data_IF_018830274136
#
_entry.id   IF_018830274136
#
_cell.length_a   1.000
_cell.length_b   1.000
_cell.length_c   1.000
_cell.angle_alpha   90.00
_cell.angle_beta   90.00
_cell.angle_gamma   90.00
#
_symmetry.space_group_name_H-M   'P 1'
#
loop_
_entity.id
_entity.type
_entity.pdbx_description
1 polymer ?
#
# COMPACT_ATOMS: atom_id res chain seq x y z
N UNK A 1 44.17 -40.31 -21.64
CA UNK A 1 42.69 -40.55 -21.32
C UNK A 1 42.44 -39.37 -20.31
N UNK A 2 43.45 -38.67 -19.47
CA UNK A 2 42.90 -37.86 -18.74
C UNK A 2 42.25 -36.55 -19.23
N UNK A 3 42.64 -35.98 -20.42
CA UNK A 3 42.19 -35.37 -21.23
C UNK A 3 40.83 -34.91 -21.22
N UNK A 4 39.91 -36.52 -21.59
CA UNK A 4 38.87 -36.46 -21.93
C UNK A 4 37.58 -36.19 -20.61
N UNK A 5 37.80 -36.78 -19.57
CA UNK A 5 37.39 -36.60 -17.98
C UNK A 5 37.08 -35.25 -17.54
N UNK A 6 38.07 -34.02 -17.81
CA UNK A 6 38.09 -33.07 -17.45
C UNK A 6 37.21 -31.91 -18.47
N UNK A 7 36.63 -32.90 -19.99
CA UNK A 7 35.77 -32.24 -20.39
C UNK A 7 34.13 -32.43 -20.37
N UNK A 8 34.07 -33.86 -19.45
CA UNK A 8 32.88 -34.27 -19.00
C UNK A 8 32.47 -33.92 -17.56
N UNK A 9 33.19 -33.68 -17.33
CA UNK A 9 32.93 -32.34 -15.63
C UNK A 9 32.36 -30.80 -16.21
N UNK A 10 33.49 -30.46 -17.58
CA UNK A 10 32.90 -29.07 -17.47
C UNK A 10 31.28 -29.35 -18.44
N UNK A 11 31.29 -30.44 -19.13
CA UNK A 11 29.85 -30.52 -19.39
C UNK A 11 28.43 -30.39 -18.68
N UNK A 12 28.61 -30.80 -17.61
CA UNK A 12 27.64 -31.15 -16.25
C UNK A 12 27.74 -29.62 -15.73
N UNK A 13 29.15 -28.79 -15.71
CA UNK A 13 28.78 -27.34 -15.36
C UNK A 13 28.55 -26.22 -16.52
N UNK A 14 28.57 -27.00 -17.63
CA UNK A 14 27.72 -26.13 -18.91
C UNK A 14 26.24 -26.35 -19.04
N UNK A 15 26.12 -27.64 -18.63
CA UNK A 15 24.03 -27.41 -18.71
C UNK A 15 23.69 -26.54 -17.69
N UNK A 16 23.93 -26.28 -17.19
CA UNK A 16 23.25 -25.31 -15.34
C UNK A 16 23.27 -24.31 -15.57
N UNK A 17 23.88 -23.38 -16.25
CA UNK A 17 24.45 -21.99 -16.69
C UNK A 17 23.54 -21.75 -18.22
N UNK A 18 23.54 -22.89 -19.03
CA UNK A 18 22.85 -23.08 -20.37
C UNK A 18 21.45 -22.19 -20.61
N UNK A 19 21.39 -20.71 -20.39
CA UNK A 19 20.18 -19.90 -20.71
C UNK A 19 20.21 -19.93 -22.18
N UNK A 20 19.32 -19.70 -22.40
CA UNK A 20 18.48 -19.79 -24.48
C UNK A 20 19.03 -18.92 -24.60
N UNK A 21 20.53 -18.00 -24.84
CA UNK A 21 21.18 -17.27 -25.50
C UNK A 21 22.70 -17.71 -25.81
N UNK A 22 23.66 -16.24 -26.32
CA UNK A 22 24.32 -16.13 -27.00
C UNK A 22 25.78 -17.36 -26.30
N UNK A 23 25.89 -18.09 -27.06
CA UNK A 23 26.90 -19.31 -26.31
C UNK A 23 28.18 -18.55 -26.12
N UNK A 24 28.77 -17.27 -26.90
CA UNK A 24 29.98 -16.54 -26.35
C UNK A 24 29.78 -15.69 -25.21
N UNK A 25 28.45 -15.11 -25.02
CA UNK A 25 28.17 -14.25 -23.92
C UNK A 25 28.12 -15.15 -22.71
N UNK A 26 27.76 -16.69 -23.08
CA UNK A 26 27.81 -17.25 -21.82
C UNK A 26 29.38 -18.09 -20.74
N UNK A 27 30.08 -18.18 -21.92
CA UNK A 27 31.26 -18.56 -21.53
C UNK A 27 32.28 -16.98 -21.23
N UNK A 28 31.69 -15.79 -21.63
CA UNK A 28 32.48 -14.73 -20.93
C UNK A 28 32.38 -14.94 -19.45
N UNK A 29 30.60 -15.12 -19.10
CA UNK A 29 30.07 -15.29 -17.74
C UNK A 29 30.84 -15.63 -17.24
N UNK A 30 31.10 -17.54 -17.57
CA UNK A 30 31.55 -18.34 -16.81
C UNK A 30 33.24 -18.10 -16.62
N UNK A 31 34.08 -17.48 -17.52
CA UNK A 31 35.25 -17.04 -17.09
C UNK A 31 35.08 -16.07 -16.44
N UNK A 32 34.66 -14.93 -16.76
CA UNK A 32 34.07 -14.31 -15.51
C UNK A 32 34.42 -14.37 -14.06
N UNK A 33 32.98 -15.40 -13.68
CA UNK A 33 33.36 -15.94 -12.44
C UNK A 33 34.03 -16.82 -11.86
N UNK A 34 34.88 -17.58 -13.05
CA UNK A 34 35.94 -18.42 -12.25
C UNK A 34 37.25 -18.11 -11.73
N UNK A 35 37.51 -16.41 -12.82
CA UNK A 35 38.60 -15.83 -12.46
C UNK A 35 38.65 -15.22 -11.71
N UNK A 36 37.15 -14.42 -10.53
CA UNK A 36 37.27 -13.30 -9.70
C UNK A 36 37.93 -13.52 -8.57
N UNK A 37 37.81 -15.11 -8.34
CA UNK A 37 38.87 -14.64 -6.76
C UNK A 37 40.30 -14.94 -6.83
N UNK A 38 40.96 -14.87 -8.33
CA UNK A 38 42.54 -14.54 -8.54
C UNK A 38 42.74 -13.04 -8.83
N UNK A 39 41.92 -13.24 -10.14
CA UNK A 39 42.01 -11.67 -10.79
C UNK A 39 40.60 -10.98 -11.10
N UNK A 40 40.18 -10.52 -10.06
CA UNK A 40 38.93 -9.57 -9.80
C UNK A 40 38.98 -8.57 -10.85
N UNK A 41 40.26 -7.96 -11.19
CA UNK A 41 40.40 -7.02 -12.73
C UNK A 41 40.52 -7.49 -13.46
N UNK A 42 40.64 -8.43 -14.12
CA UNK A 42 40.52 -9.31 -15.41
C UNK A 42 39.00 -9.44 -15.27
N UNK A 43 38.23 -10.03 -14.03
CA UNK A 43 36.84 -9.86 -14.05
C UNK A 43 35.62 -9.04 -14.84
N UNK A 44 36.63 -7.32 -14.24
CA UNK A 44 36.06 -6.49 -14.27
C UNK A 44 36.22 -5.89 -16.16
N UNK A 45 37.04 -6.26 -16.60
CA UNK A 45 37.93 -6.55 -17.97
C UNK A 45 36.65 -7.44 -19.04
N UNK A 46 36.50 -8.25 -18.42
CA UNK A 46 35.28 -9.39 -19.17
C UNK A 46 34.18 -8.84 -18.98
N UNK A 47 33.86 -8.47 -17.98
CA UNK A 47 32.11 -7.44 -17.80
C UNK A 47 31.90 -6.90 -18.39
N UNK A 48 33.12 -5.39 -18.90
CA UNK A 48 32.55 -4.85 -18.96
C UNK A 48 32.74 -4.50 -20.77
N UNK A 49 33.13 -6.24 -21.46
CA UNK A 49 33.40 -6.05 -22.63
C UNK A 49 32.15 -7.00 -22.79
N UNK A 50 31.17 -7.27 -22.22
CA UNK A 50 30.54 -8.26 -21.89
C UNK A 50 29.41 -6.58 -21.74
N UNK A 51 29.02 -5.96 -21.29
CA UNK A 51 28.00 -4.55 -20.78
C UNK A 51 28.20 -4.32 -22.48
N UNK A 52 29.12 -3.73 -22.94
CA UNK A 52 29.49 -2.72 -24.25
C UNK A 52 28.89 -3.98 -25.79
N UNK A 53 29.55 -5.34 -25.44
CA UNK A 53 28.82 -6.12 -26.94
C UNK A 53 27.78 -6.61 -26.46
N UNK A 54 26.70 -6.99 -25.78
CA UNK A 54 26.07 -7.88 -26.04
C UNK A 54 24.70 -7.02 -25.52
N UNK A 55 23.17 -7.37 -25.32
CA UNK A 55 22.14 -7.05 -24.75
C UNK A 55 21.97 -7.87 -23.64
N UNK A 56 21.68 -7.75 -22.30
CA UNK A 56 21.08 -8.16 -21.28
C UNK A 56 20.08 -8.58 -21.20
N UNK A 57 19.32 -9.23 -20.41
CA UNK A 57 18.18 -9.76 -20.19
C UNK A 57 18.02 -9.10 -18.18
N UNK A 58 17.44 -9.00 -17.90
CA UNK A 58 16.90 -8.98 -16.45
C UNK A 58 17.98 -9.65 -15.42
N UNK A 59 18.09 -11.17 -16.21
CA UNK A 59 18.99 -11.95 -15.05
C UNK A 59 20.15 -11.59 -15.17
N UNK A 60 20.83 -11.86 -16.20
CA UNK A 60 22.05 -11.33 -16.88
C UNK A 60 22.45 -10.11 -16.00
N UNK A 61 21.99 -8.80 -16.12
CA UNK A 61 21.94 -7.80 -16.03
C UNK A 61 22.28 -7.76 -14.37
N UNK A 62 21.72 -8.80 -13.72
CA UNK A 62 21.46 -8.95 -12.24
C UNK A 62 22.92 -9.79 -12.06
N UNK A 63 23.67 -10.57 -12.84
CA UNK A 63 24.74 -11.52 -12.85
C UNK A 63 25.73 -10.50 -13.12
N UNK A 64 25.73 -9.98 -13.99
CA UNK A 64 26.60 -8.55 -14.29
C UNK A 64 27.00 -7.96 -13.15
N UNK A 65 25.80 -7.33 -12.47
CA UNK A 65 25.97 -6.53 -11.41
C UNK A 65 26.63 -6.95 -10.23
N UNK A 66 25.87 -8.44 -9.56
CA UNK A 66 26.65 -9.11 -8.77
C UNK A 66 28.69 -9.10 -8.74
N UNK A 67 28.60 -9.98 -9.92
CA UNK A 67 29.96 -10.31 -10.26
C UNK A 67 31.31 -9.08 -10.45
N UNK A 68 30.42 -7.79 -11.10
CA UNK A 68 31.30 -6.80 -10.21
C UNK A 68 31.40 -5.64 -9.56
N UNK A 69 30.06 -5.74 -8.24
CA UNK A 69 30.10 -5.60 -6.63
C UNK A 69 31.28 -6.40 -6.12
N UNK A 70 31.34 -7.45 -6.72
CA UNK A 70 31.87 -8.39 -6.02
C UNK A 70 33.43 -8.30 -5.91
N UNK A 71 34.03 -8.11 -7.70
CA UNK A 71 35.28 -7.78 -7.94
C UNK A 71 35.68 -6.36 -7.38
N UNK A 72 35.24 -5.25 -6.95
CA UNK A 72 35.33 -4.09 -5.70
C UNK A 72 34.84 -4.76 -4.92
N UNK A 73 34.68 -5.48 -4.48
CA UNK A 73 35.26 -6.09 -3.10
C UNK A 73 36.22 -6.16 -2.75
N UNK A 74 36.33 -7.36 -3.42
CA UNK A 74 37.71 -8.19 -3.42
C UNK A 74 39.16 -7.10 -3.81
N UNK A 75 38.61 -6.19 -4.73
CA UNK A 75 39.98 -5.28 -4.89
C UNK A 75 40.08 -4.01 -3.88
N UNK A 76 39.19 -4.08 -2.89
CA UNK A 76 39.01 -3.51 -1.48
C UNK A 76 39.14 -2.12 -2.24
N UNK A 77 37.96 -1.85 -3.40
CA UNK A 77 36.76 -0.43 -3.64
C UNK A 77 35.73 -1.05 -3.15
N UNK A 78 35.84 -0.83 -1.87
CA UNK A 78 35.02 -0.69 -0.81
C UNK A 78 33.46 0.02 -1.14
N UNK A 79 33.68 1.81 -1.17
CA UNK A 79 32.99 2.48 -1.42
C UNK A 79 32.09 2.28 -2.98
N UNK A 80 32.92 2.07 -4.02
CA UNK A 80 32.21 1.94 -4.94
C UNK A 80 31.24 0.74 -4.65
N UNK A 81 31.75 -0.41 -4.39
CA UNK A 81 31.00 -1.75 -4.20
C UNK A 81 29.69 -1.31 -3.42
N UNK A 82 29.89 -0.61 -2.24
CA UNK A 82 28.41 -0.36 -1.46
C UNK A 82 27.65 0.74 -2.01
N UNK A 83 27.87 1.71 -3.40
CA UNK A 83 27.40 2.32 -4.02
C UNK A 83 26.36 1.04 -4.72
N UNK A 84 26.83 0.45 -5.52
CA UNK A 84 26.56 -0.91 -6.39
C UNK A 84 24.98 -1.25 -5.57
N UNK A 85 25.41 -1.55 -4.13
CA UNK A 85 24.41 -2.48 -3.02
C UNK A 85 23.47 -1.55 -2.53
N UNK A 86 23.59 0.09 -2.51
CA UNK A 86 22.83 0.85 -2.34
C UNK A 86 21.65 1.71 -2.46
N UNK A 87 21.54 1.48 -3.98
CA UNK A 87 20.59 1.82 -5.04
C UNK A 87 18.98 1.14 -4.68
N UNK A 88 18.27 1.91 -4.92
CA UNK A 88 16.82 1.35 -4.77
C UNK A 88 16.22 -0.08 -5.24
N UNK A 89 15.56 -0.80 -4.28
CA UNK A 89 15.32 -2.22 -4.20
C UNK A 89 14.76 -2.94 -5.21
N UNK A 90 14.06 -1.71 -6.05
CA UNK A 90 12.87 -3.37 -6.94
C UNK A 90 13.40 -3.95 -8.01
N UNK A 91 14.90 -4.01 -7.93
CA UNK A 91 15.31 -4.87 -9.04
C UNK A 91 16.75 -5.77 -8.64
N UNK A 92 16.60 -5.67 -7.26
CA UNK A 92 17.85 -6.70 -6.79
C UNK A 92 17.42 -7.84 -6.86
N UNK A 93 18.82 -8.64 -7.78
CA UNK A 93 18.99 -9.99 -7.72
C UNK A 93 19.07 -10.94 -6.42
N UNK A 94 18.93 -12.28 -6.33
CA UNK A 94 18.85 -12.60 -4.82
C UNK A 94 20.26 -12.77 -4.76
N UNK A 95 20.94 -12.78 -5.49
CA UNK A 95 23.04 -12.84 -5.22
C UNK A 95 23.55 -12.03 -4.90
N UNK A 96 22.74 -10.54 -5.03
CA UNK A 96 23.06 -9.30 -5.00
C UNK A 96 22.33 -9.34 -3.58
N UNK A 97 21.57 -9.23 -3.02
CA UNK A 97 20.68 -9.26 -1.59
C UNK A 97 21.65 -9.38 -0.79
N UNK A 98 22.18 -11.27 -1.12
CA UNK A 98 23.10 -12.47 -0.40
C UNK A 98 24.52 -11.54 -0.11
N UNK A 99 24.80 -10.87 -1.77
CA UNK A 99 26.61 -10.18 -1.44
C UNK A 99 26.51 -8.73 -0.18
N UNK A 100 25.20 -8.36 -0.60
CA UNK A 100 25.32 -6.92 -0.03
C UNK A 100 25.50 -7.47 1.51
N UNK A 101 24.22 -8.46 1.83
CA UNK A 101 24.15 -8.89 3.54
C UNK A 101 25.55 -9.27 3.89
N UNK A 102 26.71 -10.01 3.15
CA UNK A 102 28.00 -10.20 3.47
C UNK A 102 28.45 -9.40 3.57
N UNK A 103 28.48 -8.44 3.10
CA UNK A 103 29.41 -6.82 3.10
C UNK A 103 28.93 -6.13 4.06
N UNK A 104 27.64 -6.37 4.55
CA UNK A 104 27.67 -5.21 5.40
C UNK A 104 27.75 -6.14 7.23
N UNK A 105 27.82 -7.48 6.91
CA UNK A 105 28.13 -8.48 8.34
C UNK A 105 30.10 -8.40 8.45
N UNK A 106 30.62 -7.96 7.01
CA UNK A 106 31.83 -7.92 7.36
C UNK A 106 32.81 -6.45 8.09
N UNK A 107 31.80 -5.70 8.02
CA UNK A 107 31.41 -4.44 8.50
C UNK A 107 31.30 -4.27 9.76
N UNK A 108 30.82 -4.84 10.05
CA UNK A 108 29.82 -5.34 11.50
C UNK A 108 28.58 -4.29 11.61
N UNK A 109 27.95 -4.03 10.57
CA UNK A 109 26.38 -3.37 9.96
C UNK A 109 25.61 -4.54 9.78
N UNK A 110 24.31 -4.33 10.75
CA UNK A 110 23.05 -5.56 10.90
C UNK A 110 22.42 -4.46 9.22
N UNK A 111 22.12 -6.03 8.19
CA UNK A 111 21.58 -5.22 7.20
C UNK A 111 19.78 -5.54 7.65
N UNK A 112 18.90 -4.32 7.72
CA UNK A 112 18.01 -4.31 7.73
C UNK A 112 16.81 -5.07 6.98
N UNK A 113 17.31 -4.70 5.87
CA UNK A 113 16.69 -4.95 4.82
C UNK A 113 16.19 -7.00 4.75
N UNK A 114 15.09 -7.19 4.89
CA UNK A 114 14.71 -8.05 4.53
C UNK A 114 13.45 -8.47 3.50
N UNK A 115 13.78 -8.21 2.80
CA UNK A 115 12.31 -8.76 1.24
C UNK A 115 11.45 -9.85 1.70
N UNK A 116 10.21 -9.59 1.57
CA UNK A 116 9.33 -10.57 2.09
C UNK A 116 9.17 -11.62 0.49
N UNK A 117 9.30 -11.02 -0.48
CA UNK A 117 9.39 -11.66 -1.75
C UNK A 117 10.46 -12.88 -2.09
N UNK A 118 11.22 -12.37 -1.34
CA UNK A 118 12.80 -12.97 -1.38
C UNK A 118 12.82 -14.81 -0.26
N UNK A 119 11.67 -14.98 0.50
CA UNK A 119 11.65 -15.96 1.25
C UNK A 119 11.56 -17.20 0.26
N UNK A 120 11.12 -17.15 -0.55
CA UNK A 120 10.32 -18.10 -1.29
C UNK A 120 11.97 -18.80 -2.74
N UNK A 121 12.92 -17.86 -2.77
CA UNK A 121 14.08 -17.73 -3.01
C UNK A 121 15.22 -19.30 -2.50
N UNK A 122 15.49 -20.00 -3.45
CA UNK A 122 16.04 -21.20 -2.93
C UNK A 122 17.37 -21.07 -2.52
N UNK A 123 18.38 -20.13 -3.09
CA UNK A 123 19.40 -19.60 -2.76
C UNK A 123 19.35 -18.40 -1.42
N UNK A 124 18.51 -17.75 -1.46
CA UNK A 124 18.33 -17.05 -0.41
C UNK A 124 17.92 -17.88 0.84
N UNK A 125 17.56 -18.41 0.66
CA UNK A 125 16.88 -20.11 2.09
C UNK A 125 18.23 -20.47 2.22
N UNK A 126 18.98 -21.18 1.60
CA UNK A 126 20.11 -21.70 1.62
C UNK A 126 21.16 -21.06 2.51
N UNK A 127 21.14 -19.42 2.15
CA UNK A 127 22.13 -18.55 2.69
C UNK A 127 21.76 -18.13 3.91
N UNK A 128 20.41 -18.00 4.05
CA UNK A 128 19.79 -17.84 5.68
C UNK A 128 20.16 -19.05 6.62
N UNK A 129 19.83 -20.42 5.69
CA UNK A 129 20.08 -21.63 6.67
C UNK A 129 21.47 -21.73 7.26
N UNK A 130 22.01 -21.31 6.31
CA UNK A 130 24.07 -21.46 6.75
C UNK A 130 24.28 -20.32 7.96
N UNK A 131 23.48 -19.20 7.67
CA UNK A 131 23.31 -17.86 8.85
C UNK A 131 23.00 -18.40 10.01
N UNK A 132 21.59 -18.88 9.84
CA UNK A 132 21.46 -20.02 11.15
C UNK A 132 22.41 -20.93 12.12
N UNK A 133 22.96 -21.46 11.08
CA UNK A 133 23.97 -22.63 11.80
C UNK A 133 25.40 -22.05 12.55
N UNK A 134 25.65 -20.70 11.69
CA UNK A 134 26.17 -20.35 12.29
C UNK A 134 26.19 -19.36 13.60
N UNK A 135 25.01 -18.76 13.15
CA UNK A 135 24.44 -18.28 14.55
C UNK A 135 24.30 -19.35 15.84
N UNK A 136 24.22 -20.13 15.64
CA UNK A 136 23.65 -21.55 16.46
C UNK A 136 25.35 -21.89 17.33
N UNK A 137 26.02 -22.10 16.11
CA UNK A 137 27.80 -22.35 16.31
C UNK A 137 28.28 -21.52 17.40
N UNK A 138 28.37 -19.87 16.89
CA UNK A 138 28.74 -18.84 18.16
C UNK A 138 27.93 -18.54 19.22
N UNK A 139 26.82 -19.51 19.55
CA UNK A 139 26.15 -19.36 21.12
C UNK A 139 27.04 -20.30 22.20
N UNK A 140 27.02 -20.17 23.32
CA UNK A 140 27.45 -21.03 24.24
C UNK A 140 27.51 -22.46 24.24
N UNK A 141 28.61 -23.33 24.33
CA UNK A 141 28.36 -24.53 24.12
C UNK A 141 27.66 -25.05 23.13
N UNK A 142 27.29 -24.56 22.01
CA UNK A 142 26.69 -25.18 20.73
C UNK A 142 27.72 -25.71 19.67
N UNK A 143 27.33 -27.11 19.32
CA UNK A 143 28.16 -27.85 18.18
C UNK A 143 26.99 -28.30 16.76
N UNK A 144 27.63 -27.94 15.61
CA UNK A 144 26.94 -28.18 14.50
C UNK A 144 26.91 -29.94 14.77
N UNK A 145 25.54 -30.18 14.80
CA UNK A 145 25.45 -32.01 14.26
C UNK A 145 25.80 -32.53 12.40
N UNK A 146 26.39 -33.82 13.19
CA UNK A 146 27.29 -34.52 11.74
C UNK A 146 26.11 -35.00 10.75
N UNK A 147 24.66 -35.03 11.46
CA UNK A 147 23.68 -34.35 10.37
C UNK A 147 23.51 -33.55 9.60
N UNK A 148 23.17 -32.22 10.58
CA UNK A 148 22.90 -31.23 9.74
C UNK A 148 24.21 -30.53 8.73
N UNK A 149 25.81 -30.89 9.24
CA UNK A 149 26.51 -30.84 8.39
C UNK A 149 26.61 -31.72 6.96
N UNK A 150 25.99 -32.65 6.89
CA UNK A 150 25.51 -33.64 6.11
C UNK A 150 24.72 -33.05 5.17
N UNK A 151 23.68 -32.61 5.65
CA UNK A 151 22.64 -31.79 5.22
C UNK A 151 22.97 -30.93 4.06
N UNK A 152 23.48 -29.61 5.04
CA UNK A 152 24.33 -28.76 4.14
C UNK A 152 24.82 -28.89 3.02
N UNK A 153 26.14 -30.00 2.77
CA UNK A 153 26.77 -30.57 1.71
C UNK A 153 25.97 -31.87 0.84
N UNK A 154 24.76 -31.83 1.15
CA UNK A 154 23.77 -32.38 0.01
C UNK A 154 23.16 -31.20 -0.49
N UNK A 155 22.96 -30.34 0.17
CA UNK A 155 22.05 -29.14 -0.57
C UNK A 155 23.04 -28.67 -1.41
N UNK A 156 24.11 -27.79 -1.12
CA UNK A 156 24.58 -27.24 -1.41
C UNK A 156 25.09 -27.42 -3.21
N UNK A 157 25.14 -28.56 -3.40
CA UNK A 157 25.21 -28.28 -5.14
C UNK A 157 23.67 -28.33 -5.77
N UNK A 158 22.44 -27.61 -5.63
CA UNK A 158 21.75 -27.78 -6.15
C UNK A 158 21.46 -25.58 -5.80
N UNK A 159 22.01 -24.96 -5.53
CA UNK A 159 22.52 -23.69 -5.79
C UNK A 159 23.27 -22.92 -6.47
N UNK A 160 23.20 -21.88 -6.80
CA UNK A 160 23.73 -21.25 -7.67
C UNK A 160 25.43 -20.83 -7.33
N UNK A 161 26.38 -21.61 -8.02
CA UNK A 161 27.83 -21.51 -8.23
C UNK A 161 28.48 -20.67 -6.89
N UNK A 162 28.35 -19.42 -7.20
CA UNK A 162 28.56 -17.85 -6.33
C UNK A 162 28.77 -17.77 -4.80
N UNK A 163 26.96 -18.31 -4.49
CA UNK A 163 26.36 -18.39 -3.69
C UNK A 163 26.69 -19.35 -2.89
N UNK A 164 26.46 -20.26 -3.57
CA UNK A 164 26.79 -22.01 -1.98
C UNK A 164 28.66 -21.72 -2.25
N UNK A 165 29.24 -20.99 -2.74
CA UNK A 165 30.99 -21.22 -2.10
C UNK A 165 30.84 -20.10 -1.41
N UNK A 166 30.10 -19.15 -1.86
CA UNK A 166 30.78 -17.78 -0.55
C UNK A 166 30.29 -18.60 1.65
N UNK A 167 28.63 -19.54 0.63
CA UNK A 167 28.43 -19.65 2.21
C UNK A 167 29.49 -20.64 2.71
N UNK A 168 29.74 -21.86 2.16
CA UNK A 168 30.24 -23.17 2.20
C UNK A 168 31.64 -22.07 2.71
N UNK A 169 32.63 -21.61 1.75
CA UNK A 169 33.78 -20.26 2.67
C UNK A 169 33.77 -19.89 4.30
N UNK A 170 32.64 -19.44 4.64
CA UNK A 170 32.35 -18.62 5.68
C UNK A 170 31.85 -19.83 6.25
N UNK A 171 31.36 -20.75 6.57
CA UNK A 171 30.97 -21.57 7.02
C UNK A 171 32.20 -22.91 7.72
N UNK A 172 32.71 -23.10 6.15
CA UNK A 172 34.28 -23.71 7.01
C UNK A 172 35.34 -22.89 7.44
N UNK A 173 35.14 -21.92 7.58
CA UNK A 173 36.19 -20.79 8.79
C UNK A 173 35.92 -20.73 9.96
N UNK A 174 34.77 -20.91 9.78
CA UNK A 174 34.43 -20.39 11.24
C UNK A 174 34.28 -21.83 11.85
N UNK A 175 34.53 -23.26 11.53
CA UNK A 175 34.47 -24.19 11.94
C UNK A 175 35.67 -24.53 11.83
N UNK A 176 36.83 -24.29 11.08
CA UNK A 176 37.77 -24.32 11.42
C UNK A 176 38.66 -23.61 12.47
N UNK A 177 38.22 -22.71 12.23
CA UNK A 177 38.64 -21.54 13.73
C UNK A 177 38.36 -22.13 15.13
N UNK A 178 37.36 -23.24 15.19
CA UNK A 178 36.92 -23.46 16.41
C UNK A 178 36.56 -25.16 16.49
N UNK A 179 37.54 -25.72 16.04
CA UNK A 179 37.51 -27.13 16.38
C UNK A 179 38.63 -27.45 16.97
N UNK A 180 38.89 -27.82 17.73
CA UNK A 180 40.06 -28.05 18.52
C UNK A 180 40.33 -29.40 18.77
N UNK A 181 39.57 -30.70 18.38
CA UNK A 181 39.25 -31.92 18.07
C UNK A 181 39.48 -32.72 16.36
N UNK A 182 39.37 -31.54 15.89
CA UNK A 182 39.35 -32.44 14.60
C UNK A 182 37.93 -33.49 13.85
N UNK A 183 37.00 -32.58 15.02
CA UNK A 183 35.39 -33.19 14.92
C UNK A 183 35.18 -32.76 13.49
N UNK A 184 35.52 -31.30 12.58
CA UNK A 184 34.97 -31.39 11.02
C UNK A 184 35.98 -31.63 10.28
N UNK A 185 36.72 -32.51 10.65
CA UNK A 185 37.84 -32.87 9.66
C UNK A 185 36.90 -33.38 8.44
N UNK A 186 35.87 -34.59 8.17
CA UNK A 186 35.34 -34.61 7.48
C UNK A 186 34.95 -33.92 6.38
N UNK A 187 34.22 -32.92 7.39
CA UNK A 187 33.14 -32.13 6.43
C UNK A 187 34.01 -31.12 5.66
N UNK A 188 35.64 -30.56 6.16
CA UNK A 188 36.21 -29.88 5.37
C UNK A 188 37.18 -30.52 4.38
N UNK A 189 36.95 -31.47 4.50
CA UNK A 189 37.68 -32.39 3.26
C UNK A 189 36.87 -32.44 2.27
N UNK A 190 35.74 -32.97 2.46
CA UNK A 190 34.63 -33.25 1.06
C UNK A 190 34.68 -31.54 0.67
N UNK A 191 34.20 -30.62 1.60
CA UNK A 191 34.37 -29.03 0.95
C UNK A 191 35.76 -29.10 -0.20
N UNK A 192 36.87 -28.90 0.49
CA UNK A 192 37.83 -28.78 -0.01
C UNK A 192 37.96 -29.65 -1.37
N UNK A 193 37.77 -31.05 -1.51
CA UNK A 193 37.58 -32.16 -2.48
C UNK A 193 36.73 -30.76 -3.74
N UNK A 194 35.37 -30.48 -3.10
CA UNK A 194 34.61 -30.11 -4.19
C UNK A 194 35.13 -28.84 -4.63
N UNK A 195 35.88 -28.36 -3.58
CA UNK A 195 36.51 -27.10 -4.28
C UNK A 195 38.09 -26.68 -4.69
N UNK A 196 38.58 -27.99 -5.07
CA UNK A 196 39.68 -28.54 -5.00
C UNK A 196 40.69 -27.55 -6.29
N UNK A 197 40.24 -26.19 -6.97
CA UNK A 197 40.77 -25.74 -7.43
C UNK A 197 41.02 -24.19 -7.18
N UNK A 198 40.10 -24.39 -5.80
CA UNK A 198 39.69 -22.68 -5.13
C UNK A 198 40.87 -22.63 -4.34
N UNK A 199 41.90 -21.66 -4.66
CA UNK A 199 42.78 -21.86 -3.53
C UNK A 199 42.67 -20.92 -2.40
N UNK A 200 41.42 -20.47 -2.36
CA UNK A 200 41.12 -20.18 -0.70
C UNK A 200 40.60 -21.04 0.13
N UNK A 201 39.94 -22.00 -0.44
CA UNK A 201 40.17 -23.17 0.06
C UNK A 201 41.03 -24.51 0.82
N UNK A 202 42.16 -24.26 -0.30
CA UNK A 202 43.17 -24.62 -0.22
C UNK A 202 43.78 -23.92 1.17
N UNK A 203 43.82 -22.67 0.80
CA UNK A 203 44.72 -21.61 2.18
C UNK A 203 43.91 -22.12 3.29
N UNK A 204 43.05 -22.12 3.56
CA UNK A 204 41.63 -22.53 4.55
C UNK A 204 42.38 -23.86 5.07
N UNK A 205 42.40 -24.35 4.30
CA UNK A 205 42.71 -26.48 5.04
C UNK A 205 43.82 -26.69 5.09
N UNK A 206 45.24 -25.35 4.88
CA UNK A 206 46.28 -25.90 4.61
C UNK A 206 46.54 -25.32 6.50
N UNK A 207 45.85 -24.15 6.71
CA UNK A 207 45.72 -23.19 8.21
C UNK A 207 45.14 -24.09 9.07
N UNK A 208 43.95 -24.64 8.70
CA UNK A 208 43.42 -25.89 9.81
C UNK A 208 44.24 -27.46 9.80
N UNK A 209 44.97 -27.53 9.06
CA UNK A 209 46.05 -28.71 9.70
C UNK A 209 47.18 -28.01 10.59
N UNK A 210 47.86 -26.87 10.29
CA UNK A 210 48.40 -26.61 11.07
C UNK A 210 48.41 -26.13 12.44
N UNK A 211 47.16 -25.62 12.64
CA UNK A 211 46.34 -25.65 13.82
C UNK A 211 46.63 -26.76 14.47
N UNK A 212 46.05 -28.15 14.27
CA UNK A 212 45.97 -29.62 14.80
C UNK A 212 47.27 -30.57 14.14
N UNK A 213 48.40 -29.56 14.11
CA UNK A 213 50.01 -29.99 14.43
C UNK A 213 50.13 -31.02 13.01
N UNK A 214 49.54 -31.02 11.58
CA UNK A 214 50.01 -31.53 10.76
C UNK A 214 50.45 -30.71 9.56
N UNK A 215 52.19 -30.53 10.17
CA UNK A 215 52.48 -29.76 9.28
C UNK A 215 52.82 -29.73 8.09
N UNK A 216 53.65 -31.31 7.76
CA UNK A 216 54.32 -31.76 6.41
C UNK A 216 52.44 -31.86 5.65
N UNK A 217 51.11 -32.31 6.05
CA UNK A 217 50.45 -32.74 5.13
C UNK A 217 49.99 -31.06 4.32
N UNK A 218 49.82 -30.05 5.95
CA UNK A 218 49.79 -28.39 5.12
C UNK A 218 51.09 -28.19 4.46
N UNK A 219 52.41 -28.18 4.01
CA UNK A 219 53.49 -27.85 3.83
C UNK A 219 53.27 -28.76 2.12
N UNK A 220 53.02 -29.82 2.15
CA UNK A 220 52.60 -29.93 0.51
C UNK A 220 51.47 -29.05 -0.29
N UNK A 221 49.82 -28.78 0.49
CA UNK A 221 48.86 -28.04 0.07
C UNK A 221 50.04 -26.94 -0.02
N UNK A 222 50.81 -26.36 0.35
CA UNK A 222 51.31 -25.24 0.19
C UNK A 222 52.28 -24.64 -0.92
N UNK A 223 52.83 -25.96 -1.12
CA UNK A 223 53.48 -26.02 -2.25
C UNK A 223 52.73 -25.85 -3.83
N UNK A 224 51.72 -26.61 -3.56
CA UNK A 224 50.58 -26.76 -4.52
C UNK A 224 49.86 -25.22 -4.94
N UNK A 225 50.36 -24.31 -3.69
CA UNK A 225 49.86 -23.08 -3.96
C UNK A 225 50.07 -22.24 -5.29
N UNK A 226 49.62 -21.71 -6.61
CA UNK A 226 50.66 -20.90 -7.39
C UNK A 226 50.88 -19.72 -6.68
N UNK A 227 52.01 -19.91 -6.57
CA UNK A 227 52.84 -18.28 -5.33
C UNK A 227 52.69 -16.87 -6.08
N UNK A 228 53.17 -17.24 -7.52
CA UNK A 228 53.48 -16.09 -8.48
C UNK A 228 52.06 -14.79 -8.34
N UNK A 229 51.16 -15.57 -9.16
CA UNK A 229 49.90 -15.58 -8.85
C UNK A 229 49.07 -15.01 -7.50
N UNK A 230 49.47 -15.64 -6.48
CA UNK A 230 48.52 -15.09 -5.44
C UNK A 230 49.45 -13.96 -5.22
N UNK A 231 50.78 -13.66 -5.09
CA UNK A 231 51.28 -12.46 -4.47
C UNK A 231 51.07 -11.22 -5.62
N UNK A 232 50.44 -11.42 -6.71
CA UNK A 232 50.24 -10.46 -7.75
C UNK A 232 49.07 -10.24 -7.63
N UNK A 233 47.78 -11.23 -7.22
CA UNK A 233 46.45 -10.75 -7.37
C UNK A 233 46.01 -9.32 -6.93
N UNK A 234 45.08 -9.03 -7.58
CA UNK A 234 44.61 -7.78 -6.93
C UNK A 234 43.18 -7.69 -5.83
N UNK A 235 43.15 -9.37 -5.52
CA UNK A 235 42.52 -9.74 -4.53
C UNK A 235 42.84 -9.91 -2.93
N UNK A 236 43.05 -8.32 -2.29
CA UNK A 236 43.35 -8.32 -0.86
C UNK A 236 43.29 -9.37 -0.17
N UNK A 237 42.10 -10.08 0.30
CA UNK A 237 41.38 -10.63 1.11
C UNK A 237 42.09 -12.03 1.10
N UNK A 238 42.43 -12.58 -0.59
CA UNK A 238 43.02 -14.02 -0.54
C UNK A 238 44.37 -13.41 -0.04
N UNK A 239 45.14 -12.45 -0.46
CA UNK A 239 46.47 -12.44 -0.23
C UNK A 239 46.93 -12.20 1.05
N UNK A 240 45.67 -11.32 2.15
CA UNK A 240 45.82 -11.34 3.41
C UNK A 240 45.59 -12.70 3.61
N UNK A 241 44.96 -13.93 3.17
CA UNK A 241 44.64 -15.25 3.96
C UNK A 241 45.93 -15.84 3.56
N UNK A 242 46.90 -15.99 2.18
CA UNK A 242 47.99 -16.50 1.73
C UNK A 242 49.04 -15.66 2.84
N UNK A 243 49.19 -14.21 3.25
CA UNK A 243 50.45 -14.55 4.36
C UNK A 243 50.23 -14.73 5.40
N UNK A 244 48.86 -15.07 6.00
CA UNK A 244 48.36 -15.30 6.61
C UNK A 244 48.67 -16.81 7.41
N UNK A 245 48.53 -17.30 6.07
CA UNK A 245 48.86 -19.11 6.65
C UNK A 245 50.21 -19.13 6.31
N UNK A 246 51.40 -18.37 5.59
CA UNK A 246 52.82 -18.70 5.26
C UNK A 246 53.31 -18.04 6.91
N UNK A 247 52.47 -17.31 7.30
CA UNK A 247 53.47 -16.73 9.11
C UNK A 247 53.07 -18.31 10.12
N UNK A 248 51.61 -18.20 9.43
CA UNK A 248 51.57 -19.77 10.65
C UNK A 248 52.70 -20.83 9.95
N UNK A 249 52.85 -21.18 9.20
CA UNK A 249 53.71 -21.94 8.32
C UNK A 249 54.95 -21.61 9.14
N UNK A 250 55.18 -21.03 8.39
CA UNK A 250 56.97 -20.57 8.73
C UNK A 250 57.24 -20.23 10.55
N UNK A 251 56.26 -20.16 11.14
CA UNK A 251 56.34 -20.12 12.57
C UNK A 251 56.51 -21.63 13.20
N UNK A 252 55.72 -22.31 12.69
CA UNK A 252 55.96 -23.87 13.31
C UNK A 252 57.12 -24.56 12.60
N UNK A 253 57.68 -24.20 11.26
CA UNK A 253 58.80 -24.65 10.45
C UNK A 253 60.38 -23.89 10.83
N UNK A 254 60.34 -23.12 11.65
CA UNK A 254 61.72 -22.29 12.05
C UNK A 254 62.16 -21.55 11.23
N UNK A 255 61.43 -20.89 10.20
CA UNK A 255 62.40 -20.98 8.57
C UNK A 255 62.32 -18.68 9.34
N UNK A 256 62.74 -18.32 10.04
CA UNK A 256 62.80 -17.20 10.56
C UNK A 256 62.77 -15.94 9.44
N UNK A 257 63.84 -16.11 8.72
CA UNK A 257 63.65 -14.94 7.16
C UNK A 257 62.62 -14.87 6.86
N UNK A 258 61.62 -15.86 6.03
CA UNK A 258 60.60 -15.74 5.35
C UNK A 258 59.48 -15.80 6.32
N UNK A 259 59.51 -15.85 7.28
CA UNK A 259 58.40 -15.91 8.67
C UNK A 259 58.27 -13.94 8.70
N UNK A 260 59.44 -13.54 9.34
CA UNK A 260 59.26 -11.88 9.00
C UNK A 260 58.87 -11.40 7.86
N UNK A 261 59.18 -11.63 6.46
CA UNK A 261 58.90 -10.99 5.44
C UNK A 261 57.00 -11.44 5.74
N UNK A 262 57.05 -12.66 5.34
CA UNK A 262 55.11 -13.06 5.72
C UNK A 262 54.19 -12.24 6.57
N UNK A 263 55.27 -11.89 7.22
CA UNK A 263 54.59 -10.75 8.78
C UNK A 263 54.42 -9.42 7.95
N UNK A 264 55.56 -9.26 7.63
CA UNK A 264 55.74 -7.48 7.21
C UNK A 264 54.29 -7.19 5.75
N UNK A 265 54.42 -8.31 4.72
CA UNK A 265 53.46 -8.42 3.97
C UNK A 265 52.07 -8.49 4.53
N UNK A 266 51.99 -8.97 5.43
CA UNK A 266 50.60 -9.28 6.09
C UNK A 266 50.00 -8.21 6.73
N UNK A 267 50.46 -7.46 7.30
CA UNK A 267 50.55 -6.60 8.24
C UNK A 267 49.94 -4.98 7.31
N UNK A 268 51.11 -5.43 6.42
CA UNK A 268 50.70 -3.66 5.48
C UNK A 268 49.22 -4.24 4.69
N UNK A 269 48.85 -5.03 4.68
CA UNK A 269 47.72 -5.59 3.81
C UNK A 269 46.29 -5.59 4.91
N UNK A 270 46.41 -5.80 6.37
CA UNK A 270 45.58 -5.41 7.11
C UNK A 270 45.65 -4.15 7.50
N UNK A 271 46.10 -3.37 7.59
CA UNK A 271 46.26 -1.77 7.77
C UNK A 271 45.81 -1.54 6.59
N UNK A 272 45.76 -1.78 5.33
CA UNK A 272 44.88 -1.38 4.01
C UNK A 272 43.57 -1.87 4.18
N UNK A 273 43.57 -3.44 4.51
CA UNK A 273 42.00 -3.68 4.60
C UNK A 273 41.23 -2.54 5.97
N UNK A 274 41.47 -3.17 6.91
CA UNK A 274 41.50 -2.36 8.02
C UNK A 274 40.74 -0.46 7.62
N UNK A 275 41.79 -0.09 7.67
CA UNK A 275 41.76 1.63 6.76
C UNK A 275 40.48 1.80 5.56
N UNK A 276 40.14 0.87 4.89
CA UNK A 276 39.60 1.16 4.12
C UNK A 276 38.00 0.71 4.46
N UNK A 277 38.31 -0.46 4.78
CA UNK A 277 36.69 -1.06 5.75
C UNK A 277 36.13 0.24 6.42
N UNK A 278 36.87 1.05 7.59
CA UNK A 278 36.44 2.11 8.08
C UNK A 278 35.98 2.99 7.47
N UNK A 279 36.35 3.60 6.44
CA UNK A 279 36.12 4.45 5.23
C UNK A 279 34.78 4.02 4.92
N UNK A 280 34.82 2.86 4.53
CA UNK A 280 33.71 2.39 3.87
C UNK A 280 32.14 2.66 5.05
N UNK A 281 32.11 2.25 6.01
CA UNK A 281 31.75 2.32 7.11
C UNK A 281 30.92 2.98 7.11
N UNK A 282 31.87 4.36 7.05
CA UNK A 282 31.99 6.07 7.05
C UNK A 282 30.53 5.94 6.22
N UNK A 283 31.06 6.13 5.48
CA UNK A 283 30.26 6.08 4.01
C UNK A 283 28.73 5.64 3.77
N UNK A 284 28.61 4.20 4.18
CA UNK A 284 27.42 4.10 3.91
C UNK A 284 26.74 3.99 5.22
N UNK A 285 27.19 4.98 6.47
CA UNK A 285 26.34 5.61 7.34
C UNK A 285 25.83 7.11 6.69
N UNK A 286 26.75 7.85 6.04
CA UNK A 286 26.65 8.59 4.98
C UNK A 286 25.40 8.71 3.84
N UNK A 287 25.56 7.53 3.42
CA UNK A 287 24.41 6.88 2.24
C UNK A 287 23.04 6.61 3.10
N UNK A 288 22.77 6.41 4.09
CA UNK A 288 21.87 5.86 4.83
C UNK A 288 21.13 6.81 5.43
N UNK A 289 21.72 8.30 5.86
CA UNK A 289 21.38 9.10 6.07
C UNK A 289 20.87 9.68 5.11
N UNK A 290 21.51 10.14 4.20
CA UNK A 290 21.23 10.80 2.87
C UNK A 290 19.73 10.11 2.35
N UNK A 291 19.80 8.95 2.33
CA UNK A 291 18.23 8.64 1.83
C UNK A 291 17.48 8.15 2.80
N UNK A 292 17.42 8.09 4.10
CA UNK A 292 16.33 8.88 4.93
C UNK A 292 15.70 10.56 5.02
N UNK A 293 16.95 11.10 4.70
CA UNK A 293 16.51 12.14 4.52
C UNK A 293 15.60 12.85 3.17
N UNK A 294 15.97 12.20 2.32
CA UNK A 294 15.38 11.99 0.63
C UNK A 294 13.97 11.51 1.38
N UNK A 295 13.79 10.47 2.14
CA UNK A 295 12.24 9.72 2.33
C UNK A 295 11.47 10.65 3.22
N UNK A 296 12.26 11.87 4.35
CA UNK A 296 11.70 12.59 4.73
C UNK A 296 11.23 13.74 4.02
N UNK A 297 12.16 14.16 3.26
CA UNK A 297 11.67 15.56 2.68
C UNK A 297 10.54 15.10 1.28
N UNK A 298 10.92 14.15 0.44
CA UNK A 298 9.64 13.31 -0.43
C UNK A 298 8.11 13.41 0.48
N UNK A 299 8.37 13.10 2.03
CA UNK A 299 7.00 13.34 2.25
C UNK A 299 5.85 14.89 2.69
N UNK A 300 7.23 15.17 3.14
CA UNK A 300 6.89 17.18 3.50
C UNK A 300 6.25 17.61 2.08
N UNK A 301 6.76 17.43 1.15
CA UNK A 301 6.51 17.43 -0.18
C UNK A 301 5.05 17.19 -0.14
N UNK A 302 4.92 15.93 -0.18
CA UNK A 302 3.62 15.72 -0.36
C UNK A 302 2.69 16.43 0.96
N UNK A 303 2.75 16.47 2.28
CA UNK A 303 2.14 17.05 2.99
C UNK A 303 1.65 18.44 2.06
N UNK A 304 2.59 19.25 1.99
CA UNK A 304 2.65 20.65 1.45
C UNK A 304 1.77 20.78 0.11
N UNK A 305 1.79 20.03 -0.72
CA UNK A 305 0.86 19.56 -1.88
C UNK A 305 -0.51 19.24 -1.16
N UNK A 306 -0.94 18.68 -0.59
CA UNK A 306 -2.04 18.10 0.23
C UNK A 306 -2.53 19.52 0.95
N UNK A 307 -2.16 20.22 1.78
CA UNK A 307 -1.88 21.71 2.47
C UNK A 307 -2.50 22.73 1.46
N UNK A 308 -2.33 22.86 0.43
CA UNK A 308 -2.34 23.39 -0.37
C UNK A 308 -3.33 23.25 -1.52
N UNK A 309 -3.56 22.05 -1.93
CA UNK A 309 -5.11 21.74 -2.49
C UNK A 309 -6.21 21.67 -1.78
N UNK A 310 -6.25 21.44 -0.18
CA UNK A 310 -6.87 21.81 0.95
C UNK A 310 -7.42 23.02 0.73
N UNK A 311 -6.29 23.99 1.01
CA UNK A 311 -6.56 25.47 0.84
C UNK A 311 -7.18 26.17 -0.36
N UNK A 312 -6.70 25.50 -1.08
CA UNK A 312 -7.57 25.86 -2.50
C UNK A 312 -8.85 25.73 -2.59
N UNK A 313 -9.41 24.35 -2.22
CA UNK A 313 -10.82 24.20 -1.87
C UNK A 313 -11.30 24.84 -1.35
N UNK A 314 -11.38 25.23 -0.04
CA UNK A 314 -11.20 26.03 0.94
C UNK A 314 -12.14 27.43 0.17
N UNK A 315 -10.93 28.04 -0.32
CA UNK A 315 -11.08 29.41 -0.50
C UNK A 315 -12.38 29.21 -2.21
N UNK A 316 -12.31 28.14 -2.93
CA UNK A 316 -13.14 28.10 -3.94
C UNK A 316 -14.95 27.92 -3.02
N UNK A 317 -14.52 27.45 -2.41
CA UNK A 317 -16.29 27.45 -1.27
C UNK A 317 -16.23 28.82 -0.83
N UNK A 318 -15.82 29.15 -0.34
CA UNK A 318 -15.56 30.65 0.31
C UNK A 318 -16.20 31.65 -1.07
N UNK A 319 -15.80 31.44 -2.05
CA UNK A 319 -15.90 32.35 -3.61
C UNK A 319 -17.17 31.95 -4.03
N UNK A 320 -17.77 30.44 -3.97
CA UNK A 320 -19.05 30.12 -4.07
C UNK A 320 -20.40 30.67 -3.27
N UNK A 321 -20.08 30.40 -1.94
CA UNK A 321 -20.70 30.81 -1.39
C UNK A 321 -20.83 32.60 -1.12
N UNK A 322 -20.08 33.12 -1.49
CA UNK A 322 -19.81 34.45 -1.29
C UNK A 322 -20.65 35.23 -2.96
N UNK A 323 -20.80 33.86 -4.08
CA UNK A 323 -21.30 33.97 -5.47
C UNK A 323 -23.23 33.66 -4.97
N UNK A 324 -22.90 33.17 -3.95
CA UNK A 324 -24.51 32.57 -4.04
C UNK A 324 -25.28 33.14 -3.08
N UNK A 325 -24.59 34.18 -2.10
CA UNK A 325 -25.07 35.39 -1.51
C UNK A 325 -25.73 36.59 -2.56
N UNK A 326 -24.57 37.23 -2.75
CA UNK A 326 -24.73 37.96 -4.01
C UNK A 326 -25.68 38.00 -5.19
N UNK A 327 -26.29 36.65 -5.56
CA UNK A 327 -27.47 35.97 -6.62
C UNK A 327 -28.54 36.16 -5.92
N UNK A 328 -28.97 35.94 -4.40
CA UNK A 328 -29.83 35.95 -3.69
C UNK A 328 -30.15 37.36 -3.52
N UNK A 329 -29.28 38.05 -3.17
CA UNK A 329 -29.54 40.02 -3.26
C UNK A 329 -30.11 40.41 -4.39
N UNK A 330 -29.39 39.92 -5.92
CA UNK A 330 -30.10 40.58 -6.58
C UNK A 330 -31.50 39.65 -7.25
N UNK A 331 -31.69 38.64 -6.94
CA UNK A 331 -32.96 38.07 -7.26
C UNK A 331 -33.56 38.53 -5.91
N UNK A 332 -33.59 39.33 -4.80
CA UNK A 332 -34.33 40.16 -3.71
C UNK A 332 -34.91 41.34 -4.62
N UNK A 333 -33.80 42.32 -4.59
CA UNK A 333 -34.02 43.17 -5.72
C UNK A 333 -34.87 43.12 -7.09
N UNK A 334 -34.74 42.21 -7.82
CA UNK A 334 -35.52 41.91 -9.04
C UNK A 334 -37.04 41.84 -8.57
N UNK A 335 -37.11 40.68 -7.22
CA UNK A 335 -38.71 40.46 -6.34
C UNK A 335 -39.34 41.98 -6.27
N UNK A 336 -38.33 42.67 -5.37
CA UNK A 336 -38.85 43.82 -4.68
C UNK A 336 -39.64 44.84 -6.48
N UNK A 337 -38.46 45.27 -7.14
CA UNK A 337 -39.08 45.53 -8.34
C UNK A 337 -40.18 45.37 -9.27
N UNK A 338 -40.54 43.94 -9.20
CA UNK A 338 -41.52 43.12 -9.76
C UNK A 338 -42.85 43.48 -8.80
N UNK A 339 -42.98 43.30 -7.58
CA UNK A 339 -43.89 43.92 -7.01
C UNK A 339 -44.19 45.11 -6.42
N UNK A 340 -43.56 46.14 -6.70
CA UNK A 340 -43.60 47.49 -7.26
C UNK A 340 -44.67 47.75 -8.43
N UNK A 341 -43.76 47.11 -9.23
CA UNK A 341 -44.61 47.34 -11.07
C UNK A 341 -45.72 46.77 -10.45
N UNK A 342 -46.01 45.77 -9.91
CA UNK A 342 -47.77 45.16 -9.56
C UNK A 342 -48.62 45.83 -9.12
N UNK A 343 -47.89 46.51 -7.89
CA UNK A 343 -49.10 47.45 -6.85
C UNK A 343 -49.15 48.75 -7.88
N UNK A 344 -48.41 49.15 -8.86
CA UNK A 344 -48.41 50.63 -9.51
C UNK A 344 -50.03 49.65 -10.76
N UNK A 345 -49.42 48.34 -11.17
CA UNK A 345 -50.41 48.61 -12.54
C UNK A 345 -51.98 48.43 -11.92
N UNK A 346 -51.86 47.53 -10.55
CA UNK A 346 -53.19 47.46 -9.79
C UNK A 346 -53.85 48.93 -8.89
N UNK A 347 -53.13 49.94 -9.05
CA UNK A 347 -53.56 51.36 -8.53
C UNK A 347 -54.27 52.18 -9.96
N UNK A 348 -53.76 51.09 -11.01
CA UNK A 348 -54.63 51.85 -12.22
C UNK A 348 -56.16 51.29 -12.68
N UNK A 349 -56.22 50.15 -11.65
CA UNK A 349 -57.96 49.54 -11.78
C UNK A 349 -58.87 49.92 -10.30
N UNK A 350 -59.11 50.92 -10.67
CA UNK A 350 -60.15 51.18 -9.58
C UNK A 350 -61.31 50.71 -9.20
N UNK A 351 -61.85 49.90 -9.29
CA UNK A 351 -63.14 49.11 -9.46
C UNK A 351 -63.65 49.43 -8.08
N UNK A 352 -64.74 50.02 -7.60
CA UNK A 352 -65.68 50.92 -6.89
C UNK A 352 -66.70 49.78 -5.87
N UNK A 353 -66.39 49.61 -4.93
CA UNK A 353 -67.08 48.76 -3.81
C UNK A 353 -68.70 49.20 -3.81
N UNK A 354 -69.44 48.38 -4.60
CA UNK A 354 -70.83 48.63 -4.74
C UNK A 354 -71.48 47.95 -3.19
N UNK A 355 -71.57 48.76 -2.43
CA UNK A 355 -72.14 48.44 -1.34
C UNK A 355 -73.59 47.92 -1.79
N UNK A 356 -73.81 46.28 -1.01
CA UNK A 356 -74.51 45.68 -0.69
C UNK A 356 -75.88 46.31 0.30
N UNK A 357 -77.30 46.06 -0.38
CA UNK A 357 -78.22 46.92 0.06
C UNK A 357 -78.50 46.11 1.10
N UNK A 358 -78.11 47.08 2.61
CA UNK A 358 -78.46 46.30 3.84
C UNK A 358 -79.80 45.21 3.91
N UNK A 359 -80.90 45.60 3.06
CA UNK A 359 -81.98 44.37 3.27
C UNK A 359 -81.25 43.25 2.26
N UNK A 360 -81.06 43.14 1.47
CA UNK A 360 -80.65 42.51 0.47
C UNK A 360 -79.82 41.49 1.26
N UNK A 361 -78.64 42.24 2.19
CA UNK A 361 -77.61 40.97 2.88
C UNK A 361 -78.31 40.40 3.88
N UNK A 362 -79.58 41.32 4.61
CA UNK A 362 -80.27 40.21 5.20
C UNK A 362 -80.80 39.30 4.97
N UNK A 363 -81.62 39.39 4.10
CA UNK A 363 -82.35 38.11 3.17
C UNK A 363 -81.24 37.11 2.74
N UNK A 364 -79.53 37.42 2.00
CA UNK A 364 -79.18 36.18 2.00
C UNK A 364 -78.58 35.78 3.09
N UNK A 365 -78.24 36.32 4.07
CA UNK A 365 -77.79 35.78 5.18
C UNK A 365 -78.62 34.80 5.64
N UNK A 366 -80.18 34.88 5.64
CA UNK A 366 -81.29 34.35 6.20
C UNK A 366 -81.17 32.98 5.09
N UNK A 367 -81.12 33.34 3.83
CA UNK A 367 -81.12 32.18 3.02
C UNK A 367 -80.34 31.20 2.86
N UNK A 368 -78.46 31.81 3.33
CA UNK A 368 -77.67 31.26 3.66
C UNK A 368 -77.88 30.19 5.15
N UNK A 369 -78.14 30.52 6.04
CA UNK A 369 -78.75 29.53 7.13
C UNK A 369 -79.78 28.74 6.65
N UNK A 370 -80.47 29.09 6.13
CA UNK A 370 -81.53 28.20 5.84
C UNK A 370 -81.01 26.56 4.82
N UNK A 371 -79.71 27.21 3.92
CA UNK A 371 -79.11 26.50 3.35
C UNK A 371 -78.40 25.37 3.93
N UNK A 372 -77.85 25.85 5.26
CA UNK A 372 -77.02 25.52 6.09
C UNK A 372 -77.68 24.30 7.45
N UNK A 373 -78.96 24.62 7.23
CA UNK A 373 -80.11 23.13 7.73
C UNK A 373 -80.56 22.32 7.06
N UNK A 374 -79.85 22.33 5.38
CA UNK A 374 -80.31 20.85 4.38
C UNK A 374 -79.15 20.72 4.10
N UNK A 375 -78.95 19.24 3.83
CA UNK A 375 -78.07 18.15 3.45
C UNK A 375 -77.35 18.72 1.81
N UNK A 376 -77.57 19.70 1.90
CA UNK A 376 -77.15 19.84 -0.02
C UNK A 376 -75.87 20.52 0.00
N UNK A 377 -74.87 20.69 0.76
CA UNK A 377 -73.94 20.91 0.83
C UNK A 377 -73.22 19.65 0.18
N UNK A 378 -73.70 18.60 0.52
CA UNK A 378 -72.94 17.32 0.30
C UNK A 378 -72.94 17.26 -1.33
N UNK A 379 -74.04 17.84 -2.17
CA UNK A 379 -74.08 17.52 -3.32
C UNK A 379 -72.56 17.81 -4.15
N UNK A 380 -72.51 16.80 -4.59
CA UNK A 380 -70.66 16.90 -6.02
C UNK A 380 -71.17 18.10 -6.96
N UNK A 381 -72.35 18.70 -6.68
CA UNK A 381 -72.07 19.58 -7.72
C UNK A 381 -72.38 20.91 -7.41
N UNK A 382 -71.77 21.04 -5.98
CA UNK A 382 -72.06 22.36 -5.40
C UNK A 382 -71.14 23.48 -5.91
N UNK A 383 -71.22 24.23 -6.46
CA UNK A 383 -70.08 25.43 -6.77
C UNK A 383 -70.83 26.69 -5.94
N UNK A 384 -70.16 27.59 -6.29
CA UNK A 384 -70.66 28.97 -5.95
C UNK A 384 -71.47 29.43 -6.61
N UNK A 385 -70.96 29.28 -8.24
CA UNK A 385 -72.00 29.72 -9.26
C UNK A 385 -73.91 29.01 -8.88
N UNK A 386 -73.79 27.84 -9.02
CA UNK A 386 -74.64 26.70 -8.37
C UNK A 386 -75.76 27.37 -7.48
N UNK A 387 -74.74 28.07 -6.00
CA UNK A 387 -75.32 28.23 -4.94
C UNK A 387 -75.95 29.61 -5.12
N UNK A 388 -75.43 30.19 -5.67
CA UNK A 388 -75.59 31.77 -6.21
C UNK A 388 -76.83 32.05 -6.70
N UNK A 389 -77.22 30.83 -7.69
CA UNK A 389 -78.30 30.71 -8.38
C UNK A 389 -79.78 30.30 -7.80
N UNK A 390 -78.87 28.72 -6.38
CA UNK A 390 -80.28 28.81 -5.43
C UNK A 390 -80.64 29.84 -4.58
N UNK A 391 -79.79 30.39 -4.12
CA UNK A 391 -80.16 31.14 -3.49
C UNK A 391 -80.98 33.25 -4.67
N UNK A 392 -81.03 32.87 -5.12
CA UNK A 392 -81.19 33.97 -6.34
C UNK A 392 -80.43 35.24 -6.05
N UNK A 393 -79.47 35.13 -6.31
CA UNK A 393 -78.05 36.18 -6.20
C UNK A 393 -76.82 35.63 -6.97
N UNK A 394 -75.84 36.90 -6.99
CA UNK A 394 -75.18 36.58 -7.69
C UNK A 394 -73.51 36.22 -7.65
N UNK A 395 -72.40 35.38 -7.89
CA UNK A 395 -71.73 35.02 -6.96
C UNK A 395 -70.58 35.94 -6.43
N UNK A 396 -70.22 37.21 -6.88
CA UNK A 396 -69.96 38.20 -6.09
C UNK A 396 -70.49 38.66 -4.86
N UNK A 397 -71.61 38.91 -4.74
CA UNK A 397 -72.54 38.87 -3.27
C UNK A 397 -72.31 37.69 -2.89
N UNK A 398 -72.71 36.45 -3.22
CA UNK A 398 -72.37 35.69 -2.39
C UNK A 398 -70.99 34.93 -1.44
N UNK A 399 -70.08 35.39 -2.46
CA UNK A 399 -68.90 35.50 -2.19
C UNK A 399 -68.53 36.66 -0.65
N UNK A 400 -68.61 37.40 -1.23
CA UNK A 400 -68.73 39.05 -0.44
C UNK A 400 -68.98 38.39 0.74
N UNK A 401 -70.30 37.89 0.91
CA UNK A 401 -71.32 37.65 2.32
C UNK A 401 -70.75 36.70 3.37
N UNK A 402 -70.22 35.34 2.49
CA UNK A 402 -69.59 34.71 3.26
C UNK A 402 -68.23 34.69 3.67
N UNK A 403 -67.36 35.40 2.72
CA UNK A 403 -66.37 36.16 3.04
C UNK A 403 -66.49 36.88 4.56
N UNK A 404 -67.59 37.86 4.54
CA UNK A 404 -67.68 38.92 5.36
C UNK A 404 -68.12 38.36 7.14
N UNK A 405 -68.88 37.04 6.43
CA UNK A 405 -69.94 37.25 8.03
C UNK A 405 -69.73 35.13 8.70
N UNK A 406 -69.29 34.73 7.38
CA UNK A 406 -68.09 33.60 7.96
C UNK A 406 -66.53 33.41 7.93
N UNK A 407 -65.76 34.71 7.71
CA UNK A 407 -64.58 34.66 7.14
C UNK A 407 -63.92 33.60 6.50
N UNK A 408 -64.18 32.85 5.90
CA UNK A 408 -64.37 31.79 4.87
C UNK A 408 -64.30 32.38 3.39
N UNK A 409 -63.36 31.63 3.06
CA UNK A 409 -63.62 31.33 1.36
C UNK A 409 -64.62 29.97 0.67
N UNK A 410 -65.57 30.64 -0.49
CA UNK A 410 -66.45 29.52 -0.56
C UNK A 410 -65.86 27.90 -0.05
N UNK A 411 -65.15 27.64 -0.69
CA UNK A 411 -64.63 26.35 -0.44
C UNK A 411 -64.26 25.64 1.11
N UNK A 412 -63.55 26.91 1.36
CA UNK A 412 -63.49 26.82 3.16
C UNK A 412 -64.81 26.47 3.96
N UNK A 413 -66.20 27.39 3.73
CA UNK A 413 -67.04 27.26 3.63
C UNK A 413 -67.56 26.05 3.59
N UNK A 414 -68.04 25.89 2.77
CA UNK A 414 -68.59 24.17 2.07
C UNK A 414 -67.89 23.20 3.12
N UNK A 415 -66.77 23.06 2.70
CA UNK A 415 -65.78 22.06 3.17
C UNK A 415 -66.06 21.44 4.65
N UNK A 416 -66.49 23.00 5.83
CA UNK A 416 -66.62 22.50 7.49
C UNK A 416 -67.86 22.15 6.96
N UNK A 417 -69.53 22.90 6.45
CA UNK A 417 -70.70 21.89 6.55
C UNK A 417 -70.26 20.96 5.91
N UNK A 418 -69.36 19.96 5.14
CA UNK A 418 -69.68 18.50 4.83
C UNK A 418 -68.89 17.93 5.93
N UNK A 419 -67.82 18.41 6.88
CA UNK A 419 -66.89 17.81 7.61
C UNK A 419 -67.87 17.75 8.96
N UNK A 420 -68.81 18.55 8.87
CA UNK A 420 -69.93 18.93 10.49
C UNK A 420 -70.70 17.62 10.47
N UNK A 421 -71.06 17.59 8.73
CA UNK A 421 -72.13 16.66 8.53
C UNK A 421 -71.89 14.98 8.80
N UNK A 422 -70.80 14.45 8.05
CA UNK A 422 -70.17 13.14 8.63
C UNK A 422 -69.67 13.19 10.43
N UNK A 423 -69.47 14.29 10.84
CA UNK A 423 -68.74 14.37 12.10
C UNK A 423 -70.34 14.27 12.81
N UNK A 424 -71.63 14.34 12.83
CA UNK A 424 -72.93 14.63 13.24
C UNK A 424 -72.80 13.07 12.90
N UNK A 425 -72.93 12.32 12.03
CA UNK A 425 -73.07 11.16 11.50
C UNK A 425 -72.38 10.15 12.22
N UNK A 426 -71.16 10.22 12.57
CA UNK A 426 -70.13 9.32 13.08
C UNK A 426 -70.56 9.77 14.82
N UNK A 427 -70.90 10.44 15.45
CA UNK A 427 -71.58 10.63 16.82
C UNK A 427 -72.83 10.17 16.77
N UNK A 428 -73.80 10.17 15.76
CA UNK A 428 -75.30 9.70 16.47
C UNK A 428 -75.15 8.17 15.72
N UNK A 429 -74.43 7.45 14.55
CA UNK A 429 -74.76 5.98 14.50
C UNK A 429 -73.35 5.61 14.66
N UNK A 430 -73.21 4.32 15.12
CA UNK A 430 -72.30 3.57 15.03
C UNK A 430 -71.62 2.76 13.80
N UNK A 431 -72.52 2.44 13.01
CA UNK A 431 -72.48 2.04 11.75
C UNK A 431 -71.32 2.75 10.78
N UNK A 432 -71.40 4.16 10.60
CA UNK A 432 -70.38 4.79 10.22
C UNK A 432 -69.56 5.10 10.71
N UNK A 433 -68.58 4.54 12.07
CA UNK A 433 -67.79 4.46 12.54
C UNK A 433 -66.54 3.19 11.49
N UNK A 434 -67.56 2.27 11.44
CA UNK A 434 -67.06 0.44 10.67
C UNK A 434 -67.15 0.87 9.07
N UNK A 435 -66.83 2.08 8.79
CA UNK A 435 -66.80 2.65 7.16
C UNK A 435 -65.58 2.85 7.00
N UNK A 436 -64.82 2.06 5.94
CA UNK A 436 -63.80 2.88 5.21
C UNK A 436 -63.65 4.20 5.17
N UNK A 437 -62.37 5.08 5.47
CA UNK A 437 -62.52 6.46 5.81
C UNK A 437 -62.75 7.00 3.79
N UNK A 438 -62.66 5.98 2.92
CA UNK A 438 -62.77 6.36 1.59
C UNK A 438 -64.25 6.62 1.28
N UNK A 439 -65.06 5.62 2.01
CA UNK A 439 -66.26 5.62 1.57
C UNK A 439 -67.15 6.90 2.87
N UNK A 440 -66.46 7.64 4.25
CA UNK A 440 -66.73 8.64 4.58
C UNK A 440 -66.74 9.87 3.95
N UNK A 441 -65.65 10.22 2.94
CA UNK A 441 -65.60 11.14 1.85
C UNK A 441 -66.43 10.88 1.06
N UNK A 442 -66.60 10.34 0.70
CA UNK A 442 -67.51 10.05 -0.51
C UNK A 442 -68.95 10.59 0.11
N UNK A 443 -69.40 9.91 1.07
CA UNK A 443 -70.58 10.12 2.12
C UNK A 443 -70.76 11.55 2.45
N UNK A 444 -70.20 12.61 2.61
CA UNK A 444 -69.82 13.55 3.14
C UNK A 444 -69.25 14.87 1.83
N UNK A 445 -69.15 14.14 0.47
CA UNK A 445 -69.68 14.92 -0.59
C UNK A 445 -67.97 15.15 -1.19
N UNK A 446 -66.98 14.72 -0.80
CA UNK A 446 -65.40 15.02 -1.40
C UNK A 446 -65.05 13.99 -2.56
N UNK A 447 -64.51 14.58 -3.41
CA UNK A 447 -64.19 14.01 -4.40
C UNK A 447 -63.20 12.91 -4.70
N UNK A 448 -62.26 12.88 -3.37
CA UNK A 448 -60.89 12.49 -3.13
C UNK A 448 -60.92 12.06 -1.66
N UNK A 449 -59.99 11.03 -1.15
CA UNK A 449 -59.66 10.91 0.24
C UNK A 449 -58.72 12.29 1.09
N UNK A 450 -57.77 12.68 -0.18
CA UNK A 450 -56.59 13.70 0.62
C UNK A 450 -57.52 15.02 0.90
N UNK A 451 -58.61 15.23 -0.11
CA UNK A 451 -59.03 16.60 0.04
C UNK A 451 -59.87 16.18 1.54
N UNK A 452 -60.44 15.30 1.74
CA UNK A 452 -61.67 15.05 2.70
C UNK A 452 -60.56 14.94 4.38
N UNK A 453 -59.25 13.99 4.47
CA UNK A 453 -58.69 13.68 5.36
C UNK A 453 -58.44 15.40 5.41
N UNK A 454 -57.74 16.58 5.09
CA UNK A 454 -57.35 17.70 4.93
C UNK A 454 -58.12 18.22 5.72
N UNK A 455 -59.42 18.44 4.88
CA UNK A 455 -60.67 19.24 5.54
C UNK A 455 -60.81 18.86 6.89
N UNK A 456 -61.07 17.42 7.10
CA UNK A 456 -61.48 16.92 8.47
C UNK A 456 -60.50 17.53 9.45
N UNK A 457 -59.22 17.07 9.37
CA UNK A 457 -58.02 17.65 10.13
C UNK A 457 -58.08 19.44 10.40
N UNK A 458 -58.28 19.81 9.33
CA UNK A 458 -58.47 21.21 9.96
C UNK A 458 -59.87 21.82 10.70
N UNK A 459 -60.92 21.63 10.68
CA UNK A 459 -62.00 21.57 11.43
C UNK A 459 -62.04 21.04 12.47
N UNK A 460 -61.38 19.91 12.88
CA UNK A 460 -62.16 18.81 14.00
C UNK A 460 -60.42 19.08 14.47
N UNK A 461 -59.32 19.11 14.45
CA UNK A 461 -57.93 19.61 14.34
C UNK A 461 -57.22 18.04 14.85
N UNK A 462 -58.15 16.91 14.59
CA UNK A 462 -56.90 15.35 14.32
C UNK A 462 -57.73 14.50 13.03
N UNK A 463 -57.12 13.93 12.75
CA UNK A 463 -57.44 12.91 11.70
C UNK A 463 -58.81 12.38 11.64
N UNK A 464 -59.34 11.78 10.57
CA UNK A 464 -60.83 11.29 10.96
C UNK A 464 -60.67 9.45 11.36
N UNK A 465 -59.40 9.14 11.09
CA UNK A 465 -58.87 7.75 11.93
C UNK A 465 -58.94 8.08 13.18
N UNK A 466 -58.25 8.99 14.26
CA UNK A 466 -58.00 8.74 14.95
C UNK A 466 -59.44 9.96 15.98
N UNK A 467 -60.10 10.54 15.40
CA UNK A 467 -61.89 10.91 15.74
C UNK A 467 -62.41 9.70 15.90
N UNK A 468 -62.37 8.46 15.35
CA UNK A 468 -63.11 7.41 15.30
C UNK A 468 -62.81 6.49 16.09
N UNK A 469 -61.37 6.41 16.40
CA UNK A 469 -60.77 6.04 17.57
C UNK A 469 -61.33 6.23 19.12
N UNK A 470 -61.74 7.95 19.15
CA UNK A 470 -61.56 8.22 20.29
C UNK A 470 -63.51 8.33 20.45
N UNK A 471 -64.23 8.68 19.69
CA UNK A 471 -65.53 7.55 19.86
C UNK A 471 -65.89 6.49 20.22
N UNK A 472 -65.26 5.52 19.64
CA UNK A 472 -65.02 3.99 19.94
C UNK A 472 -64.89 3.92 21.44
N UNK A 473 -63.51 5.07 21.79
CA UNK A 473 -63.27 4.40 23.56
C UNK A 473 -64.32 4.85 24.63
N UNK A 474 -64.64 6.02 23.99
CA UNK A 474 -65.80 6.91 25.05
C UNK A 474 -67.25 5.93 24.90
N UNK A 475 -67.78 4.90 24.34
CA UNK A 475 -68.88 3.86 24.58
C UNK A 475 -68.62 3.03 25.42
N UNK A 476 -67.03 2.14 25.39
CA UNK A 476 -66.81 1.10 26.13
C UNK A 476 -66.48 2.07 27.80
#
# INVERSE_FOLDING_TARGET
MSKFFSIIFIAVYALILAGTGNPEKNELFRKAGSEIVMSPERTMEVLDYIEKNFTLDNEESGRLTYLRAKSLYYQNNLTDALKMISKEHEHFSPGLIILRRNILYSFNIKDTFSPEDMRENSDYRFSEKIGQVLSRLAGKGKRAGSSELSAVLKEMKSHHPAIQRENMLNLSEYLARHDPGLQYQDFLNRVITFYQNDPAFKILYAKYLLKNNKAKEAGILIEELPKEILEQSTNVYLKYRYYDLLVTYYSKTGQQRDYKEAVQKKEALFITIDRVAFSAKNKWFGILEENYRNELDSSIITRRYILFSVLGIAVLLVIFLVARLLQIRTRIEEYENFTVKLRLKQDKKTVQPQAIPEKTETLLIQKLQDFEKTNDCISPDISLQSLAKKLDTNTKYLSEIINKHKQKNFNAYINELRINYITCKLKESNVYRNYKIKYLAEESGFSTHSAFAAAFKTVNGISPAHYIQLLNHKEE
#
